data_IF_571198439085
#
_entry.id   IF_571198439085
#
_cell.length_a   1.000
_cell.length_b   1.000
_cell.length_c   1.000
_cell.angle_alpha   90.00
_cell.angle_beta   90.00
_cell.angle_gamma   90.00
#
_symmetry.space_group_name_H-M   'P 1'
#
loop_
_entity.id
_entity.type
_entity.pdbx_description
1 polymer ?
#
# COMPACT_ATOMS: atom_id res chain seq x y z
N UNK A 1 28.62 -2.03 6.37
CA UNK A 1 28.27 -2.21 7.88
C UNK A 1 27.50 -4.06 7.76
N UNK A 2 27.80 -4.99 8.33
CA UNK A 2 26.83 -6.04 8.22
C UNK A 2 25.73 -5.88 8.32
N UNK A 3 24.51 -6.14 7.46
CA UNK A 3 23.45 -5.87 7.64
C UNK A 3 22.76 -6.80 9.12
N UNK A 4 22.33 -5.76 9.91
CA UNK A 4 21.29 -6.43 10.96
C UNK A 4 20.41 -7.16 9.75
N UNK A 5 20.00 -8.68 9.78
CA UNK A 5 18.83 -9.38 9.38
C UNK A 5 18.01 -8.76 10.00
N UNK A 6 16.59 -7.91 9.27
CA UNK A 6 15.69 -7.52 9.31
C UNK A 6 14.32 -8.30 9.96
N UNK A 7 13.78 -8.79 11.21
CA UNK A 7 13.22 -9.40 11.05
C UNK A 7 11.70 -9.31 10.42
N UNK A 8 11.35 -10.61 9.99
CA UNK A 8 10.14 -10.64 8.95
C UNK A 8 8.81 -10.02 9.76
N UNK A 9 8.29 -9.48 8.93
CA UNK A 9 6.76 -8.84 9.88
C UNK A 9 5.82 -9.11 8.91
N UNK A 10 5.63 -9.61 7.80
CA UNK A 10 4.54 -10.46 7.27
C UNK A 10 5.68 -11.33 6.03
N UNK A 11 4.48 -12.76 6.52
CA UNK A 11 5.37 -13.78 5.94
C UNK A 11 4.36 -14.24 4.91
N UNK A 12 4.03 -14.50 3.60
CA UNK A 12 3.29 -14.82 3.14
C UNK A 12 4.03 -16.68 2.85
N UNK A 13 3.00 -17.42 2.30
CA UNK A 13 3.52 -19.16 2.48
C UNK A 13 2.58 -19.51 1.57
N UNK A 14 2.88 -19.86 0.54
CA UNK A 14 1.97 -20.79 -0.65
C UNK A 14 1.19 -20.51 -0.81
N UNK A 15 0.67 -19.04 -0.97
CA UNK A 15 -1.01 -18.50 -0.81
C UNK A 15 -1.34 -19.03 -2.33
N UNK A 16 -2.63 -19.43 -2.39
CA UNK A 16 -3.29 -20.07 -3.42
C UNK A 16 -5.20 -19.54 -3.40
N UNK A 17 -5.23 -18.42 -3.97
CA UNK A 17 -6.68 -18.23 -3.79
C UNK A 17 -7.36 -18.34 -5.19
N UNK A 18 -8.66 -18.80 -4.86
CA UNK A 18 -9.57 -19.56 -6.44
C UNK A 18 -10.62 -18.56 -5.77
N UNK A 19 -11.52 -18.07 -6.83
CA UNK A 19 -13.07 -17.78 -6.92
C UNK A 19 -13.35 -18.85 -7.42
N UNK A 20 -15.04 -18.95 -7.03
CA UNK A 20 -15.83 -19.52 -7.87
C UNK A 20 -16.88 -18.66 -8.68
N UNK A 21 -16.79 -18.70 -10.20
CA UNK A 21 -17.55 -17.96 -10.80
C UNK A 21 -18.88 -18.60 -11.70
N UNK A 22 -19.76 -17.79 -12.63
CA UNK A 22 -20.68 -18.66 -13.38
C UNK A 22 -19.77 -19.09 -14.22
N UNK A 23 -18.48 -19.48 -14.87
CA UNK A 23 -17.89 -19.50 -15.61
C UNK A 23 -16.85 -21.18 -15.31
N UNK A 24 -17.04 -21.45 -14.01
CA UNK A 24 -16.51 -22.40 -13.20
C UNK A 24 -15.24 -21.53 -12.12
N UNK A 25 -13.88 -22.14 -11.69
CA UNK A 25 -13.06 -22.10 -10.97
C UNK A 25 -11.94 -21.07 -11.18
N UNK A 26 -11.78 -20.15 -11.16
CA UNK A 26 -10.91 -19.38 -11.56
C UNK A 26 -10.12 -18.86 -10.51
N UNK A 27 -8.50 -19.03 -10.56
CA UNK A 27 -6.99 -19.15 -10.01
C UNK A 27 -6.35 -17.88 -9.96
N UNK A 28 -7.02 -17.17 -8.99
CA UNK A 28 -6.67 -15.59 -8.68
C UNK A 28 -5.35 -15.28 -8.54
N UNK A 29 -4.66 -16.41 -7.30
CA UNK A 29 -3.20 -16.70 -7.12
C UNK A 29 -3.13 -18.01 -6.91
N UNK A 30 -1.69 -18.37 -7.15
CA UNK A 30 -0.93 -19.64 -7.12
C UNK A 30 0.39 -19.41 -6.32
N UNK A 31 0.16 -19.99 -5.44
CA UNK A 31 1.58 -20.33 -4.54
C UNK A 31 2.47 -19.32 -4.75
N UNK A 32 1.69 -18.10 -4.12
CA UNK A 32 2.42 -17.15 -3.59
C UNK A 32 3.17 -16.88 -2.73
N UNK A 33 4.66 -16.56 -2.52
CA UNK A 33 5.89 -16.93 -1.37
C UNK A 33 6.34 -15.66 -1.38
N UNK A 34 6.23 -14.61 -0.31
CA UNK A 34 6.79 -13.32 0.15
C UNK A 34 7.02 -13.05 1.25
N UNK A 35 8.13 -12.55 1.77
CA UNK A 35 8.72 -12.04 2.94
C UNK A 35 8.55 -10.80 2.74
N UNK A 36 7.83 -10.04 3.69
CA UNK A 36 8.13 -8.50 3.90
C UNK A 36 8.66 -8.41 5.32
N UNK A 37 9.81 -7.38 5.77
CA UNK A 37 10.64 -6.99 6.39
C UNK A 37 10.05 -5.88 7.63
N UNK A 38 10.36 -5.94 8.62
CA UNK A 38 10.05 -5.21 9.16
C UNK A 38 10.53 -3.62 9.25
N UNK A 39 9.43 -2.59 9.08
CA UNK A 39 9.76 -1.43 8.53
C UNK A 39 10.46 -0.85 7.11
N UNK A 40 10.15 -1.91 6.42
CA UNK A 40 9.95 -2.25 4.69
C UNK A 40 9.27 -1.49 4.36
N UNK A 41 9.43 -0.56 2.98
CA UNK A 41 8.53 -0.21 2.10
C UNK A 41 8.62 -0.51 1.03
N UNK A 42 7.52 -2.03 0.71
CA UNK A 42 7.71 -2.76 -0.58
C UNK A 42 6.32 -1.98 -1.42
N UNK A 43 7.06 -2.22 -2.80
CA UNK A 43 5.53 -2.16 -3.65
C UNK A 43 5.66 -3.22 -4.70
N UNK A 44 4.55 -2.97 -5.10
CA UNK A 44 4.05 -4.21 -6.11
C UNK A 44 3.32 -3.70 -7.49
N UNK A 45 4.38 -4.40 -8.64
CA UNK A 45 3.67 -3.82 -9.89
C UNK A 45 3.42 -5.38 -10.38
N UNK A 46 2.38 -4.97 -11.90
CA UNK A 46 2.02 -5.90 -13.01
C UNK A 46 0.97 -5.85 -13.21
N UNK A 47 0.33 -6.16 -14.54
CA UNK A 47 -0.80 -6.16 -15.33
C UNK A 47 -2.28 -6.52 -14.52
N UNK A 48 -3.02 -5.57 -15.29
CA UNK A 48 -4.31 -5.49 -14.34
C UNK A 48 -4.95 -7.37 -14.34
N UNK A 49 -5.82 -7.44 -13.07
CA UNK A 49 -6.49 -8.27 -12.98
C UNK A 49 -5.17 -9.46 -12.55
N UNK A 50 -4.16 -9.36 -12.40
CA UNK A 50 -2.81 -10.52 -11.80
C UNK A 50 -2.85 -10.68 -10.50
N UNK A 51 -3.85 -10.06 -9.65
CA UNK A 51 -4.10 -10.55 -8.27
C UNK A 51 -3.64 -9.55 -6.91
N UNK A 52 -2.77 -8.33 -7.25
CA UNK A 52 -2.40 -7.88 -6.13
C UNK A 52 -3.39 -7.39 -5.49
N UNK A 53 -4.84 -6.83 -5.42
CA UNK A 53 -5.88 -6.39 -4.92
C UNK A 53 -6.24 -7.62 -3.90
N UNK A 54 -6.07 -8.98 -4.80
CA UNK A 54 -6.51 -9.92 -4.06
C UNK A 54 -5.43 -10.61 -2.88
N UNK A 55 -4.17 -10.12 -3.18
CA UNK A 55 -2.95 -10.79 -2.51
C UNK A 55 -3.13 -9.82 -1.18
N UNK A 56 -3.53 -8.29 -1.39
CA UNK A 56 -3.37 -7.37 0.12
C UNK A 56 -4.89 -7.49 0.79
N UNK A 57 -5.57 -8.09 0.06
CA UNK A 57 -6.61 -8.03 0.40
C UNK A 57 -6.74 -9.42 1.70
N UNK A 58 -6.07 -10.70 1.45
CA UNK A 58 -5.70 -11.69 2.34
C UNK A 58 -5.09 -11.31 3.37
N UNK A 59 -3.87 -10.19 3.10
CA UNK A 59 -3.06 -9.88 3.64
C UNK A 59 -3.76 -8.90 5.45
N UNK A 60 -4.58 -8.38 4.69
CA UNK A 60 -6.21 -7.50 5.22
C UNK A 60 -6.44 -8.53 5.90
N UNK A 61 -6.29 -9.61 6.11
CA UNK A 61 -7.71 -10.56 6.56
C UNK A 61 -9.30 -10.61 5.76
N UNK A 62 -8.96 -9.37 4.97
CA UNK A 62 -10.62 -9.64 4.32
C UNK A 62 -10.82 -10.66 3.48
N UNK A 63 -10.12 -11.65 2.57
CA UNK A 63 -10.18 -12.38 2.23
C UNK A 63 -9.65 -13.79 2.62
N UNK A 64 -10.07 -14.95 3.52
CA UNK A 64 -9.45 -16.02 3.48
C UNK A 64 -8.45 -16.61 2.03
N UNK A 65 -7.17 -17.31 2.45
CA UNK A 65 -6.52 -17.61 0.98
C UNK A 65 -7.40 -19.10 0.97
N UNK A 66 -7.48 -20.20 -0.24
CA UNK A 66 -8.07 -21.42 -0.37
C UNK A 66 -7.20 -22.49 0.43
N UNK A 67 -5.34 -21.81 0.01
CA UNK A 67 -4.83 -22.99 0.19
C UNK A 67 -3.53 -21.82 0.94
N UNK A 68 -2.22 -22.49 1.62
CA UNK A 68 -1.30 -21.61 2.28
C UNK A 68 -1.98 -20.59 3.73
N UNK A 69 -1.17 -19.99 3.99
CA UNK A 69 -1.14 -18.69 4.82
C UNK A 69 -0.37 -17.65 5.15
N UNK A 70 -1.25 -16.36 5.80
CA UNK A 70 -0.12 -15.39 5.91
C UNK A 70 -0.13 -15.08 7.19
N UNK A 71 1.29 -15.13 7.38
CA UNK A 71 1.56 -14.85 9.07
C UNK A 71 1.48 -12.86 9.08
N UNK A 72 1.56 -12.62 10.28
CA UNK A 72 1.67 -10.83 10.39
C UNK A 72 2.24 -10.99 11.99
N UNK A 73 2.85 -10.38 12.06
CA UNK A 73 4.01 -10.03 13.98
C UNK A 73 3.94 -11.73 14.52
N UNK A 74 4.46 -12.88 13.70
CA UNK A 74 4.68 -14.21 14.14
C UNK A 74 2.94 -14.63 14.12
N UNK A 75 1.68 -13.83 14.15
CA UNK A 75 0.48 -14.86 14.46
C UNK A 75 -0.08 -15.09 12.62
N UNK A 76 -0.45 -15.89 13.15
CA UNK A 76 -1.35 -16.13 11.34
C UNK A 76 -2.89 -15.52 11.34
N UNK A 77 -2.82 -14.77 10.40
CA UNK A 77 -3.75 -14.58 9.53
C UNK A 77 -5.28 -14.72 9.66
N UNK A 78 -6.05 -14.38 10.80
CA UNK A 78 -7.55 -14.89 10.81
C UNK A 78 -8.69 -13.22 11.05
N UNK A 79 -9.04 -13.38 9.76
CA UNK A 79 -10.09 -11.88 9.55
C UNK A 79 -9.23 -10.36 9.58
N UNK A 80 -9.64 -9.48 10.05
CA UNK A 80 -9.61 -8.46 9.99
C UNK A 80 -8.29 -8.02 11.30
N UNK A 81 -7.40 -7.16 11.90
CA UNK A 81 -7.11 -6.74 12.68
C UNK A 81 -6.47 -5.53 12.52
N UNK A 82 -6.78 -4.61 14.14
CA UNK A 82 -5.94 -3.05 14.44
C UNK A 82 -4.59 -3.04 13.73
N UNK A 83 -3.43 -4.62 13.83
CA UNK A 83 -2.25 -4.01 13.44
C UNK A 83 -1.96 -3.90 12.23
N UNK A 84 -2.72 -3.95 11.40
CA UNK A 84 -3.25 -3.83 9.87
C UNK A 84 -4.14 -2.72 9.21
N UNK A 85 -3.50 -2.10 8.58
CA UNK A 85 -4.69 -0.44 7.99
C UNK A 85 -4.42 -0.45 6.51
N UNK A 86 -5.53 -0.60 5.91
CA UNK A 86 -5.69 -0.29 4.52
C UNK A 86 -6.30 1.02 4.42
N UNK A 87 -5.45 1.39 3.12
CA UNK A 87 -6.12 2.76 2.35
C UNK A 87 -6.35 1.70 0.73
N UNK A 88 -7.74 2.09 0.30
CA UNK A 88 -8.20 1.99 -0.66
C UNK A 88 -8.35 2.47 -1.77
N UNK A 89 -8.06 2.01 -2.66
CA UNK A 89 -8.05 2.90 -4.16
C UNK A 89 -9.63 4.11 -4.53
N UNK A 90 -10.46 3.23 -3.39
CA UNK A 90 -12.12 4.02 -3.44
C UNK A 90 -11.76 4.82 -1.90
N UNK A 91 -10.98 5.84 -1.77
CA UNK A 91 -11.11 6.47 -0.61
C UNK A 91 -12.15 5.75 0.98
N UNK A 92 -12.58 4.88 0.60
CA UNK A 92 -13.08 4.13 1.77
C UNK A 92 -13.89 5.23 3.43
N UNK A 93 -13.99 6.57 2.87
CA UNK A 93 -14.85 7.57 3.65
C UNK A 93 -15.80 7.47 4.22
N UNK A 94 -16.03 7.54 5.40
CA UNK A 94 -17.56 8.10 6.04
C UNK A 94 -18.16 9.27 5.76
N UNK A 95 -19.15 9.41 4.43
CA UNK A 95 -19.72 10.53 3.99
C UNK A 95 -20.83 11.00 4.59
N UNK A 96 -21.04 10.84 6.07
CA UNK A 96 -21.74 11.10 7.28
C UNK A 96 -20.63 11.56 8.19
N UNK A 97 -19.45 11.83 7.95
CA UNK A 97 -18.80 12.35 8.89
C UNK A 97 -17.32 13.52 8.72
N UNK A 98 -17.07 14.39 9.13
CA UNK A 98 -15.94 15.49 8.59
C UNK A 98 -14.54 15.01 8.38
N UNK A 99 -13.78 16.07 7.88
CA UNK A 99 -12.51 15.34 8.06
C UNK A 99 -11.84 15.07 9.43
N UNK A 100 -12.01 15.88 10.22
CA UNK A 100 -11.76 15.43 11.50
C UNK A 100 -12.23 14.87 12.34
N UNK A 101 -13.54 14.35 11.95
CA UNK A 101 -14.47 12.74 12.15
C UNK A 101 -14.22 11.48 11.77
N UNK A 102 -13.53 11.96 10.66
CA UNK A 102 -12.88 10.39 10.11
C UNK A 102 -11.81 10.21 10.59
N UNK A 103 -10.46 11.42 10.80
CA UNK A 103 -9.35 11.19 11.69
C UNK A 103 -9.50 10.62 13.13
N UNK A 104 -10.70 11.46 13.47
CA UNK A 104 -10.72 10.41 14.67
C UNK A 104 -11.85 9.53 15.18
N UNK A 105 -12.30 8.55 14.03
CA UNK A 105 -12.93 7.53 14.25
C UNK A 105 -11.71 6.49 14.54
N UNK A 106 -10.67 6.61 13.60
CA UNK A 106 -9.51 5.86 14.08
C UNK A 106 -8.88 6.15 15.47
N UNK A 107 -8.43 6.80 16.10
CA UNK A 107 -8.32 7.37 17.13
C UNK A 107 -9.31 6.56 18.62
N UNK A 108 -10.52 6.64 18.25
CA UNK A 108 -11.83 5.72 19.18
C UNK A 108 -11.13 4.48 19.35
N UNK A 109 -10.96 3.98 18.03
CA UNK A 109 -10.64 2.46 17.86
C UNK A 109 -9.55 1.92 18.65
N UNK A 110 -8.71 2.75 18.75
CA UNK A 110 -7.49 2.84 19.77
C UNK A 110 -7.68 3.23 21.28
N UNK A 111 -9.01 3.84 21.16
CA UNK A 111 -9.44 4.06 22.99
C UNK A 111 -8.75 5.32 23.29
N UNK A 112 -8.40 6.35 22.22
CA UNK A 112 -7.52 7.69 22.63
C UNK A 112 -8.30 8.00 22.54
N UNK A 113 -8.73 9.75 23.93
CA UNK A 113 -9.74 10.14 23.91
C UNK A 113 -9.20 11.84 24.40
N UNK A 114 -10.30 12.56 25.16
CA UNK A 114 -10.17 13.98 25.34
C UNK A 114 -9.17 14.84 24.62
N UNK A 115 -8.48 15.30 25.07
CA UNK A 115 -7.52 16.75 24.68
C UNK A 115 -5.72 15.46 23.99
N UNK A 116 -5.86 14.06 24.06
CA UNK A 116 -4.76 13.83 23.53
C UNK A 116 -5.41 13.04 22.26
N UNK A 117 -6.55 12.81 22.25
CA UNK A 117 -7.30 12.26 20.77
C UNK A 117 -7.23 14.08 19.69
N UNK A 118 -7.62 15.29 20.15
CA UNK A 118 -7.31 16.44 20.04
C UNK A 118 -6.19 16.95 19.34
N UNK A 119 -5.07 16.57 20.40
CA UNK A 119 -3.67 16.57 19.31
C UNK A 119 -3.06 16.05 18.80
N UNK A 120 -3.55 14.72 18.86
CA UNK A 120 -3.65 13.34 17.63
C UNK A 120 -4.33 13.41 15.90
N UNK A 121 -5.29 14.63 16.20
CA UNK A 121 -5.89 14.78 14.95
C UNK A 121 -5.65 15.97 14.45
N UNK A 122 -4.89 16.98 15.37
CA UNK A 122 -3.98 17.86 14.77
C UNK A 122 -2.87 17.82 14.15
N UNK A 123 -2.11 16.86 14.73
CA UNK A 123 -0.83 16.59 13.99
C UNK A 123 -1.46 15.61 12.48
N UNK A 124 -2.47 15.15 12.49
CA UNK A 124 -2.28 14.14 11.31
C UNK A 124 -3.41 14.96 10.26
N UNK A 125 -4.02 16.37 10.36
CA UNK A 125 -4.73 17.04 9.77
C UNK A 125 -3.10 17.96 9.37
N UNK A 126 -2.26 18.53 9.84
CA UNK A 126 -0.78 18.77 9.71
C UNK A 126 -0.57 17.63 8.53
N UNK A 127 -0.15 16.61 8.93
CA UNK A 127 0.71 16.12 8.13
C UNK A 127 -0.36 15.81 6.68
N UNK A 128 -1.11 15.93 6.35
CA UNK A 128 -2.03 16.36 4.93
C UNK A 128 -2.44 17.49 4.47
N UNK A 129 -1.97 18.44 5.05
CA UNK A 129 -2.33 19.66 4.86
C UNK A 129 -4.01 20.18 4.47
N UNK A 130 -4.49 19.70 5.66
CA UNK A 130 -5.65 19.95 5.63
C UNK A 130 -6.72 20.32 6.64
N UNK A 131 -5.86 21.24 7.47
CA UNK A 131 -6.18 21.63 8.97
C UNK A 131 -7.36 22.74 8.80
N UNK A 132 -7.34 23.31 7.27
CA UNK A 132 -8.69 24.20 7.29
C UNK A 132 -10.23 23.71 6.78
N UNK A 133 -10.03 22.51 6.15
CA UNK A 133 -10.79 21.72 5.99
C UNK A 133 -11.43 20.55 7.22
N UNK A 134 -11.04 20.93 8.42
CA UNK A 134 -11.28 19.85 9.44
C UNK A 134 -12.61 19.70 9.43
N UNK A 135 -13.35 20.52 9.26
CA UNK A 135 -14.95 20.59 9.71
C UNK A 135 -15.50 20.25 8.36
N UNK A 136 -14.57 20.08 6.99
CA UNK A 136 -15.45 19.60 5.27
C UNK A 136 -16.10 17.72 5.85
N UNK A 137 -17.13 18.37 5.23
CA UNK A 137 -18.05 16.65 4.41
C UNK A 137 -16.62 16.46 3.04
N UNK A 138 -16.96 14.61 3.36
CA UNK A 138 -16.15 13.95 1.97
C UNK A 138 -16.58 14.70 0.23
N UNK A 139 -18.12 15.00 0.72
CA UNK A 139 -18.82 15.45 -0.65
C UNK A 139 -18.19 17.05 -1.13
N UNK A 140 -17.33 17.25 -0.31
CA UNK A 140 -16.79 19.15 -0.54
C UNK A 140 -15.20 19.27 -0.42
N UNK A 141 -15.04 17.67 -0.99
CA UNK A 141 -13.47 17.52 -0.96
C UNK A 141 -13.34 17.29 -2.45
N UNK A 142 -11.83 17.90 -3.34
CA UNK A 142 -11.20 17.18 -3.94
C UNK A 142 -10.95 15.65 -3.99
N UNK A 143 -10.78 14.85 -5.00
CA UNK A 143 -9.86 13.37 -5.09
C UNK A 143 -8.95 13.34 -4.12
N UNK A 144 -7.80 14.64 -4.76
CA UNK A 144 -6.78 14.36 -3.72
C UNK A 144 -6.85 14.72 -2.60
N UNK A 145 -7.71 15.34 -1.91
CA UNK A 145 -8.24 15.90 -0.57
C UNK A 145 -8.85 15.10 -0.17
N UNK A 146 -9.82 14.15 -0.63
CA UNK A 146 -10.20 12.61 0.07
C UNK A 146 -9.11 11.59 0.21
N UNK A 147 -8.39 11.43 -0.59
CA UNK A 147 -7.07 10.85 -0.66
C UNK A 147 -6.28 10.89 0.77
N UNK A 148 -6.03 12.27 0.71
CA UNK A 148 -4.91 12.93 1.51
C UNK A 148 -5.85 12.44 3.20
N UNK A 149 -7.29 12.66 3.26
CA UNK A 149 -7.98 11.98 4.70
C UNK A 149 -7.65 10.67 4.99
N UNK A 150 -8.01 9.76 3.62
CA UNK A 150 -8.20 8.21 3.97
C UNK A 150 -6.37 7.88 4.24
N UNK A 151 -5.56 8.20 3.69
CA UNK A 151 -4.10 8.27 4.67
C UNK A 151 -3.71 8.83 5.84
N UNK A 152 -4.48 9.99 6.45
CA UNK A 152 -4.23 10.75 7.45
C UNK A 152 -5.33 9.35 8.72
N UNK A 153 -6.21 9.25 8.14
CA UNK A 153 -6.53 8.02 8.66
C UNK A 153 -6.13 6.61 9.27
N UNK A 154 -5.79 6.11 7.79
CA UNK A 154 -4.79 4.65 8.06
C UNK A 154 -3.70 5.11 9.11
N UNK A 155 -3.15 6.52 8.99
CA UNK A 155 -2.06 6.66 9.79
C UNK A 155 -2.44 7.16 11.19
N UNK A 156 -3.38 7.43 11.55
CA UNK A 156 -4.14 7.19 12.60
C UNK A 156 -4.69 6.16 13.31
N UNK A 157 -4.93 4.97 12.69
CA UNK A 157 -5.21 3.81 13.38
C UNK A 157 -4.12 3.43 14.14
N UNK A 158 -2.49 3.75 13.28
CA UNK A 158 -1.65 3.43 14.10
C UNK A 158 -1.12 1.66 14.25
N UNK A 159 -1.60 1.66 12.40
CA UNK A 159 -1.25 -0.15 12.45
C UNK A 159 0.06 -0.31 12.51
N UNK A 160 0.49 -1.27 12.68
CA UNK A 160 2.17 -1.60 12.24
C UNK A 160 2.56 -2.46 11.21
N UNK A 161 1.43 -2.54 10.01
CA UNK A 161 1.02 -3.08 8.75
C UNK A 161 0.34 -1.87 7.69
N UNK A 162 0.84 -1.48 6.70
CA UNK A 162 0.35 -0.46 6.50
C UNK A 162 0.05 -0.80 4.93
N UNK A 163 -1.49 -1.42 4.35
CA UNK A 163 -1.65 -2.06 3.17
C UNK A 163 -2.56 -0.88 2.31
N UNK A 164 -1.95 -0.67 0.98
CA UNK A 164 -2.33 0.90 0.14
C UNK A 164 -2.65 -0.12 -1.10
N UNK A 165 -3.95 0.23 -1.64
CA UNK A 165 -4.14 -0.55 -3.15
C UNK A 165 -4.54 0.83 -4.20
N UNK A 166 -3.28 0.85 -4.96
CA UNK A 166 -3.51 1.89 -6.19
C UNK A 166 -4.16 3.48 -5.38
N UNK A 167 -3.20 3.97 -4.40
CA UNK A 167 -3.52 5.21 -3.70
C UNK A 167 -3.55 6.78 -4.41
N UNK A 168 -2.56 6.53 -5.19
CA UNK A 168 -2.71 7.82 -5.94
C UNK A 168 -3.25 7.44 -7.44
N UNK A 169 -4.10 6.51 -8.23
CA UNK A 169 -4.04 6.16 -9.26
C UNK A 169 -5.37 7.56 -10.13
N UNK A 170 -5.97 7.94 -9.40
CA UNK A 170 -6.79 9.01 -9.51
C UNK A 170 -6.77 10.36 -9.39
N UNK A 171 -5.53 10.47 -9.14
CA UNK A 171 -4.87 12.00 -9.27
C UNK A 171 -4.28 12.37 -10.25
N UNK A 172 -4.28 13.74 -10.55
CA UNK A 172 -3.23 14.20 -11.77
C UNK A 172 -1.62 13.97 -10.87
N UNK A 173 -1.07 14.77 -12.02
CA UNK A 173 0.49 14.43 -11.40
C UNK A 173 1.05 14.92 -10.78
N UNK A 174 0.35 16.51 -10.27
CA UNK A 174 1.35 17.49 -9.65
C UNK A 174 1.04 16.81 -8.34
N UNK A 175 -0.46 16.48 -8.25
CA UNK A 175 -0.83 16.29 -6.53
C UNK A 175 -0.34 15.12 -6.21
N UNK A 176 -0.16 14.10 -7.42
CA UNK A 176 0.19 12.84 -7.01
C UNK A 176 2.18 13.01 -6.56
N UNK A 177 2.59 13.39 -7.50
CA UNK A 177 4.30 14.10 -6.81
C UNK A 177 4.37 14.57 -5.57
N UNK A 178 3.13 15.38 -5.03
CA UNK A 178 3.28 16.26 -3.64
C UNK A 178 3.09 14.61 -2.85
N UNK A 179 1.69 14.26 -2.42
CA UNK A 179 1.72 12.93 -1.84
C UNK A 179 2.30 12.29 -1.63
N UNK A 180 3.44 11.61 -2.90
CA UNK A 180 4.37 10.52 -2.68
C UNK A 180 5.51 11.24 -1.73
N UNK A 181 5.97 12.76 -2.09
CA UNK A 181 6.89 12.74 -0.76
C UNK A 181 6.38 13.37 0.31
N UNK A 182 5.25 13.51 0.51
CA UNK A 182 4.20 13.66 2.06
C UNK A 182 4.81 11.89 2.64
N UNK A 183 4.23 11.01 1.64
CA UNK A 183 4.00 9.86 1.82
C UNK A 183 5.33 9.09 2.83
N UNK A 184 6.32 9.30 1.76
CA UNK A 184 7.70 9.04 2.02
C UNK A 184 8.28 9.69 3.19
N UNK A 185 8.41 11.42 3.75
CA UNK A 185 8.74 11.94 4.82
C UNK A 185 8.10 11.40 5.73
N UNK A 186 6.72 11.29 6.14
CA UNK A 186 6.20 10.09 6.60
C UNK A 186 6.43 8.93 7.24
N UNK A 187 6.50 8.24 6.34
CA UNK A 187 7.33 6.95 6.32
C UNK A 187 9.10 7.04 6.74
N UNK A 188 9.18 7.56 6.74
CA UNK A 188 11.03 7.74 7.34
C UNK A 188 10.32 8.12 8.74
N UNK A 189 9.73 9.13 9.43
CA UNK A 189 9.64 9.52 10.63
C UNK A 189 9.22 8.21 11.24
N UNK A 190 7.95 7.09 10.75
CA UNK A 190 7.09 6.70 11.62
C UNK A 190 7.54 5.57 11.25
N UNK A 191 8.41 4.77 10.86
CA UNK A 191 9.06 3.65 10.56
C UNK A 191 7.73 2.27 10.06
N UNK A 192 6.75 2.47 9.23
CA UNK A 192 5.89 1.83 9.26
C UNK A 192 6.14 0.70 8.16
N UNK A 193 6.13 -0.23 8.13
CA UNK A 193 5.55 -1.58 7.40
C UNK A 193 4.79 -1.01 6.36
N UNK A 194 5.56 -1.02 4.89
CA UNK A 194 4.10 -0.79 3.63
C UNK A 194 3.98 -1.42 2.92
N UNK A 195 3.29 -2.11 2.41
CA UNK A 195 2.83 -2.54 1.37
C UNK A 195 1.99 -2.01 0.47
N UNK A 196 2.46 -1.32 -0.75
CA UNK A 196 2.06 -0.63 -1.48
C UNK A 196 1.87 -1.05 -2.93
N UNK A 197 0.33 -1.24 -3.36
CA UNK A 197 0.40 -1.40 -4.79
C UNK A 197 0.43 -0.65 -5.98
N UNK A 198 0.84 -0.19 -6.80
CA UNK A 198 0.55 0.30 -8.22
C UNK A 198 0.72 -0.16 -9.52
N UNK A 199 0.43 0.46 -10.84
CA UNK A 199 0.94 0.30 -11.79
C UNK A 199 1.63 1.18 -12.59
N UNK A 200 2.19 2.03 -11.48
CA UNK A 200 3.22 3.10 -12.02
C UNK A 200 4.64 2.33 -11.72
N UNK A 201 5.81 2.43 -12.44
CA UNK A 201 6.58 1.86 -12.04
C UNK A 201 7.31 2.82 -11.63
N UNK A 202 7.80 4.17 -12.26
CA UNK A 202 8.04 5.25 -11.46
C UNK A 202 7.86 5.52 -10.07
N UNK A 203 6.88 5.39 -9.53
CA UNK A 203 6.40 5.59 -8.49
C UNK A 203 6.75 3.74 -7.51
N UNK A 204 6.50 2.69 -8.49
CA UNK A 204 7.32 1.68 -7.38
C UNK A 204 8.79 1.81 -6.90
N UNK A 205 9.09 2.40 -7.67
CA UNK A 205 10.65 2.88 -7.51
C UNK A 205 11.18 3.83 -6.89
N UNK A 206 9.94 5.08 -6.75
CA UNK A 206 10.57 6.18 -6.31
C UNK A 206 10.36 5.94 -4.46
N UNK A 207 9.06 5.04 -4.51
CA UNK A 207 8.75 4.70 -3.04
C UNK A 207 9.48 3.42 -1.97
N UNK A 208 9.32 2.13 -3.55
CA UNK A 208 10.07 1.02 -2.93
C UNK A 208 11.55 0.55 -2.27
N UNK A 209 11.58 0.35 -1.57
CA UNK A 209 13.08 -0.46 -0.99
C UNK A 209 13.04 -1.31 -1.65
N UNK A 210 12.08 -2.60 -2.13
CA UNK A 210 11.73 -3.45 -3.29
C UNK A 210 10.59 -3.28 -4.21
N UNK A 211 10.90 -3.67 -5.40
CA UNK A 211 9.64 -3.60 -6.24
C UNK A 211 9.46 -5.77 -6.49
N UNK A 212 8.23 -5.90 -6.18
CA UNK A 212 7.47 -7.04 -6.07
C UNK A 212 6.80 -7.20 -8.11
N UNK A 213 7.41 -7.83 -8.94
CA UNK A 213 6.81 -8.19 -10.22
C UNK A 213 6.02 -9.28 -10.14
N UNK A 214 4.54 -8.57 -10.05
CA UNK A 214 3.59 -10.19 -10.72
C UNK A 214 3.40 -10.57 -11.74
N UNK A 215 3.33 -11.79 -12.14
CA UNK A 215 2.74 -12.61 -13.29
C UNK A 215 1.41 -12.13 -13.52
N UNK A 216 1.04 -12.48 -14.85
CA UNK A 216 -0.39 -12.66 -15.44
C UNK A 216 -1.05 -13.88 -14.78
N UNK A 217 -2.30 -13.75 -14.76
CA UNK A 217 -3.25 -15.17 -14.75
C UNK A 217 -2.91 -16.63 -14.55
N UNK A 218 -2.82 -17.47 -13.82
CA UNK A 218 -3.06 -16.84 -12.23
C UNK A 218 -1.71 -16.19 -11.86
N UNK A 219 -1.71 -15.02 -10.46
CA UNK A 219 -0.56 -14.59 -10.05
C UNK A 219 0.03 -15.19 -9.03
N UNK A 220 1.76 -14.90 -9.67
CA UNK A 220 2.65 -15.55 -9.15
C UNK A 220 3.65 -14.50 -8.73
N UNK A 221 4.58 -14.38 -8.27
CA UNK A 221 5.92 -13.53 -7.75
C UNK A 221 6.65 -13.88 -9.57
N UNK A 222 6.83 -13.07 -10.32
CA UNK A 222 7.84 -13.62 -10.92
C UNK A 222 8.96 -12.77 -10.90
N UNK A 223 9.45 -11.80 -10.09
CA UNK A 223 10.79 -11.23 -9.61
C UNK A 223 10.75 -10.44 -8.17
N UNK A 224 11.57 -10.05 -8.09
CA UNK A 224 11.62 -9.05 -6.91
C UNK A 224 13.02 -8.11 -6.91
N UNK A 225 12.48 -7.24 -7.29
CA UNK A 225 14.14 -6.21 -7.59
C UNK A 225 14.24 -5.39 -6.42
N UNK A 226 15.89 -5.27 -5.82
CA UNK A 226 16.01 -4.41 -5.06
C UNK A 226 16.26 -3.48 -5.18
N UNK A 227 16.25 -2.36 -4.80
CA UNK A 227 16.09 -0.79 -5.39
C UNK A 227 17.29 -0.15 -4.36
N UNK A 228 18.45 -0.16 -5.47
CA UNK A 228 19.78 0.23 -4.70
C UNK A 228 19.74 1.71 -4.65
N UNK A 229 18.97 2.31 -5.01
CA UNK A 229 19.10 3.93 -5.05
C UNK A 229 18.73 4.69 -3.40
N UNK A 230 19.33 5.25 -2.88
CA UNK A 230 19.50 5.77 -1.55
C UNK A 230 18.15 6.74 -1.45
N UNK A 231 17.37 6.63 0.09
CA UNK A 231 16.65 8.03 0.20
C UNK A 231 17.53 9.22 0.55
N UNK A 232 16.90 10.62 0.30
CA UNK A 232 16.01 10.65 -0.15
C UNK A 232 15.40 10.55 -1.67
N UNK A 233 14.56 10.06 -2.24
CA UNK A 233 14.09 10.15 -3.40
C UNK A 233 13.32 11.15 -4.48
N UNK A 234 13.88 11.74 -5.11
CA UNK A 234 13.14 13.40 -5.52
C UNK A 234 12.72 12.73 -6.73
N UNK A 235 12.16 14.20 -7.58
CA UNK A 235 12.14 13.99 -9.78
C UNK A 235 13.61 13.99 -9.53
N UNK A 236 14.54 14.59 -9.34
CA UNK A 236 15.74 14.29 -9.99
C UNK A 236 16.24 12.96 -9.65
N UNK A 237 15.96 12.46 -9.04
CA UNK A 237 16.45 10.86 -9.19
C UNK A 237 15.94 10.40 -9.93
N UNK A 238 15.23 10.64 -10.59
CA UNK A 238 14.44 9.95 -12.24
C UNK A 238 15.36 10.52 -13.34
N UNK A 239 16.47 10.60 -13.37
CA UNK A 239 16.98 11.29 -14.47
C UNK A 239 18.04 10.64 -13.97
N UNK A 240 18.44 9.80 -13.26
CA UNK A 240 19.78 9.14 -12.75
C UNK A 240 19.99 8.08 -13.44
N UNK A 241 20.92 7.20 -13.95
CA UNK A 241 21.38 6.53 -14.88
C UNK A 241 20.99 4.94 -14.72
N UNK A 242 21.00 4.85 -13.27
CA UNK A 242 20.61 3.86 -12.35
C UNK A 242 18.68 3.51 -12.36
N UNK A 243 18.31 4.77 -11.99
CA UNK A 243 16.88 4.67 -12.12
C UNK A 243 16.27 4.38 -13.37
N UNK A 244 17.09 4.68 -14.42
CA UNK A 244 16.63 4.00 -16.02
C UNK A 244 17.12 3.36 -16.22
N UNK A 245 17.91 2.34 -15.97
CA UNK A 245 17.77 0.85 -16.04
C UNK A 245 17.34 0.18 -15.21
N UNK A 246 16.83 0.31 -13.99
CA UNK A 246 15.88 -0.44 -13.16
C UNK A 246 14.90 0.32 -13.80
N UNK A 247 13.85 1.03 -13.98
CA UNK A 247 12.67 1.46 -14.95
C UNK A 247 12.47 0.76 -16.14
N UNK A 248 13.56 0.57 -16.90
CA UNK A 248 13.69 0.10 -18.65
C UNK A 248 13.29 -1.77 -17.75
N UNK A 249 13.98 -2.23 -17.09
CA UNK A 249 14.32 -3.44 -16.52
C UNK A 249 12.82 -3.73 -16.06
N UNK A 250 12.45 -3.30 -14.78
CA UNK A 250 11.07 -3.82 -14.58
C UNK A 250 9.77 -3.26 -15.37
N UNK A 251 9.83 -2.54 -16.21
CA UNK A 251 8.58 -2.08 -17.22
C UNK A 251 8.61 -3.51 -18.00
N UNK A 252 10.12 -3.86 -18.82
CA UNK A 252 9.90 -4.84 -19.78
C UNK A 252 9.40 -6.04 -19.22
N UNK A 253 9.43 -6.46 -17.83
CA UNK A 253 9.25 -7.70 -17.14
C UNK A 253 7.65 -7.60 -17.15
N UNK A 254 6.70 -6.18 -16.92
CA UNK A 254 5.88 -5.92 -16.37
C UNK A 254 5.11 -5.91 -18.08
N UNK A 255 5.69 -5.54 -18.95
CA UNK A 255 5.44 -5.36 -19.94
C UNK A 255 5.22 -7.07 -20.91
N UNK A 256 6.12 -7.69 -20.88
CA UNK A 256 5.90 -9.33 -21.05
C UNK A 256 4.97 -10.10 -20.77
N UNK A 257 4.28 -9.55 -19.28
CA UNK A 257 3.33 -10.02 -18.52
C UNK A 257 2.09 -9.75 -19.04
N UNK A 258 1.96 -8.59 -19.60
CA UNK A 258 0.74 -7.59 -20.44
C UNK A 258 0.57 -8.31 -21.84
N UNK A 259 1.45 -8.65 -22.38
CA UNK A 259 1.28 -9.07 -23.76
C UNK A 259 0.80 -10.83 -23.76
N UNK A 260 1.57 -11.43 -22.46
CA UNK A 260 1.07 -12.83 -22.19
C UNK A 260 -0.24 -13.22 -22.55
N UNK A 261 -0.85 -12.54 -21.68
CA UNK A 261 -3.04 -12.24 -21.39
C UNK A 261 -3.15 -11.78 -22.63
N UNK A 262 -2.85 -11.34 -23.74
CA UNK A 262 -3.68 -11.08 -24.74
C UNK A 262 -3.31 -11.93 -25.94
N UNK A 263 -2.57 -12.96 -25.62
CA UNK A 263 -2.92 -14.31 -26.51
C UNK A 263 -3.84 -15.20 -25.62
#
# INVERSE_FOLDING_TARGET
MAGKERDIKVKIENVVKKFNGRNGEMVALNGVNLDIHENEFITVVGPSGCGKSTLLNIIAGLHEPTSGRVICNGKEVHGTGTDRGVVFQQYALFPWLTVKKNIKFALDMRGVKGEQAEAEIQKYLKMVDLEKFADHYPKELSGGMKQRVAIARAYAANPQVLLMDEPFGALDAQTRTQLQTELLDTWEKEQKTCFFITHDVEEAIILGQRVVIMSARPGRIKDIVDIDIPYPRTQETKMSPRFLELKNYIWSQVYQEYLAVRK
#
